data_IF_445610909113
#
_entry.id   IF_445610909113
#
_cell.length_a   1.000
_cell.length_b   1.000
_cell.length_c   1.000
_cell.angle_alpha   90.00
_cell.angle_beta   90.00
_cell.angle_gamma   90.00
#
_symmetry.space_group_name_H-M   'P 1'
#
loop_
_entity.id
_entity.type
_entity.pdbx_description
1 polymer ?
#
# COMPACT_ATOMS: atom_id res chain seq x y z
N UNK A 1 5.66 -11.67 -14.41
CA UNK A 1 6.71 -11.02 -14.69
C UNK A 1 6.60 -10.36 -13.33
N UNK A 2 7.88 -9.36 -13.80
CA UNK A 2 8.07 -8.01 -12.67
C UNK A 2 7.18 -7.07 -12.67
N UNK A 3 6.86 -6.77 -11.89
CA UNK A 3 5.86 -5.02 -11.15
C UNK A 3 6.92 -4.20 -11.36
N UNK A 4 7.69 -3.54 -12.47
CA UNK A 4 8.87 -2.87 -12.61
C UNK A 4 8.86 -2.17 -14.12
N UNK A 5 9.01 -1.07 -14.24
CA UNK A 5 9.33 -0.45 -15.72
C UNK A 5 10.47 -1.06 -16.36
N UNK A 6 10.57 -1.09 -17.36
CA UNK A 6 11.97 -1.63 -18.16
C UNK A 6 12.02 -0.16 -19.00
N UNK A 7 13.02 0.74 -18.79
CA UNK A 7 13.37 1.48 -19.24
C UNK A 7 13.66 1.47 -21.14
N UNK A 8 13.89 0.04 -21.48
CA UNK A 8 13.92 0.07 -22.72
C UNK A 8 12.87 0.07 -23.79
N UNK A 9 11.39 -0.10 -23.39
CA UNK A 9 10.59 -0.34 -23.85
C UNK A 9 9.79 1.31 -23.69
N UNK A 10 8.42 1.55 -24.44
CA UNK A 10 7.91 2.88 -24.22
C UNK A 10 7.06 2.62 -22.74
N UNK A 11 7.01 3.45 -22.68
CA UNK A 11 6.21 3.85 -21.43
C UNK A 11 4.91 3.21 -21.19
N UNK A 12 4.32 4.07 -22.37
CA UNK A 12 2.74 3.30 -22.77
C UNK A 12 2.69 1.58 -22.56
N UNK A 13 3.18 0.94 -22.98
CA UNK A 13 3.56 -0.15 -23.48
C UNK A 13 3.44 -0.32 -21.84
N UNK A 14 4.64 -0.30 -21.53
CA UNK A 14 4.75 -0.84 -19.99
C UNK A 14 3.86 -0.59 -18.85
N UNK A 15 3.29 0.75 -18.79
CA UNK A 15 2.41 0.29 -17.77
C UNK A 15 1.00 0.22 -18.11
N UNK A 16 0.91 -0.22 -19.19
CA UNK A 16 -0.06 -1.16 -20.03
C UNK A 16 -0.14 -2.84 -19.65
N UNK A 17 1.32 -3.13 -19.43
CA UNK A 17 1.29 -4.55 -19.12
C UNK A 17 1.48 -4.52 -17.98
N UNK A 18 2.22 -3.43 -16.99
CA UNK A 18 2.15 -4.10 -15.35
C UNK A 18 0.58 -3.59 -15.54
N UNK A 19 -0.20 -2.74 -15.40
CA UNK A 19 -1.77 -2.72 -14.87
C UNK A 19 -2.90 -3.84 -15.48
N UNK A 20 -2.47 -4.13 -16.41
CA UNK A 20 -3.47 -5.31 -17.11
C UNK A 20 -3.03 -6.68 -15.90
N UNK A 21 -1.27 -6.87 -15.88
CA UNK A 21 -0.83 -7.86 -15.12
C UNK A 21 -1.50 -7.51 -13.28
N UNK A 22 -1.09 -6.92 -13.19
CA UNK A 22 -2.15 -6.81 -11.96
C UNK A 22 -3.26 -6.55 -11.49
N UNK A 23 -3.87 -6.00 -12.34
CA UNK A 23 -5.28 -6.31 -12.52
C UNK A 23 -6.20 -8.05 -12.83
N UNK A 24 -5.17 -8.57 -13.82
CA UNK A 24 -5.54 -9.62 -14.03
C UNK A 24 -4.96 -10.96 -13.12
N UNK A 25 -3.86 -10.53 -11.96
CA UNK A 25 -3.71 -11.24 -10.52
C UNK A 25 -5.02 -10.69 -9.72
N UNK A 26 -5.10 -9.85 -9.95
CA UNK A 26 -6.42 -9.29 -8.69
C UNK A 26 -7.96 -10.28 -8.73
N UNK A 27 -8.41 -10.60 -10.46
CA UNK A 27 -9.10 -11.48 -10.60
C UNK A 27 -8.86 -12.72 -10.03
N UNK A 28 -7.44 -13.39 -10.31
CA UNK A 28 -7.76 -14.65 -9.79
C UNK A 28 -7.66 -14.83 -8.41
N UNK A 29 -6.98 -13.54 -7.31
CA UNK A 29 -7.59 -13.86 -6.55
C UNK A 29 -8.73 -13.68 -5.76
N UNK A 30 -9.76 -12.82 -6.44
CA UNK A 30 -11.16 -13.19 -6.41
C UNK A 30 -11.72 -14.20 -6.73
N UNK A 31 -11.00 -14.79 -7.63
CA UNK A 31 -11.97 -16.11 -8.01
C UNK A 31 -11.28 -17.17 -6.53
N UNK A 32 -10.06 -17.28 -6.22
CA UNK A 32 -9.47 -17.59 -5.10
C UNK A 32 -10.51 -17.41 -3.86
N UNK A 33 -11.16 -16.00 -3.38
CA UNK A 33 -11.71 -15.60 -2.51
C UNK A 33 -13.06 -16.60 -2.28
N UNK A 34 -13.48 -17.26 -2.97
CA UNK A 34 -14.58 -17.86 -3.17
C UNK A 34 -14.42 -19.15 -2.27
N UNK A 35 -13.54 -19.61 -2.45
CA UNK A 35 -12.91 -20.80 -1.33
C UNK A 35 -12.00 -20.14 -0.46
N UNK A 36 -10.97 -19.51 0.27
CA UNK A 36 -9.92 -18.92 0.52
C UNK A 36 -10.39 -17.54 1.25
N UNK A 37 -11.45 -17.08 1.59
CA UNK A 37 -11.68 -15.66 1.43
C UNK A 37 -10.88 -14.51 1.59
N UNK A 38 -10.71 -14.95 2.87
CA UNK A 38 -9.41 -14.11 3.86
C UNK A 38 -7.94 -13.98 2.83
N UNK A 39 -7.17 -15.31 2.15
CA UNK A 39 -6.23 -15.13 1.51
C UNK A 39 -6.69 -14.32 0.53
N UNK A 40 -7.54 -15.10 -0.09
CA UNK A 40 -7.82 -14.11 -1.56
C UNK A 40 -8.06 -12.86 -2.00
N UNK A 41 -8.96 -12.50 -1.17
CA UNK A 41 -9.28 -10.58 -0.01
C UNK A 41 -7.72 -9.98 -0.37
N UNK A 42 -6.93 -10.63 0.52
CA UNK A 42 -6.33 -10.05 1.11
C UNK A 42 -5.26 -9.96 -0.06
N UNK A 43 -4.75 -10.83 -1.04
CA UNK A 43 -4.03 -10.80 -1.85
C UNK A 43 -4.37 -10.14 -2.89
N UNK A 44 -5.95 -9.50 -3.80
CA UNK A 44 -6.46 -8.64 -4.33
C UNK A 44 -6.13 -7.38 -3.81
N UNK A 45 -5.99 -7.17 -2.36
CA UNK A 45 -6.46 -5.99 -2.02
C UNK A 45 -4.82 -5.57 -2.18
N UNK A 46 -3.67 -6.33 -2.21
CA UNK A 46 -2.72 -5.85 -2.87
C UNK A 46 -1.99 -5.69 -4.20
N UNK A 47 -3.12 -6.52 -5.30
CA UNK A 47 -2.37 -5.95 -6.30
C UNK A 47 -3.68 -4.78 -6.67
N UNK A 48 -4.34 -4.35 -6.11
CA UNK A 48 -5.21 -3.50 -6.09
C UNK A 48 -4.27 -2.15 -5.81
N UNK A 49 -3.72 -2.12 -4.47
CA UNK A 49 -2.94 -1.55 -4.29
C UNK A 49 -1.45 -1.06 -5.22
N UNK A 50 -0.79 -1.80 -5.72
CA UNK A 50 -0.22 -2.30 -6.84
C UNK A 50 -0.29 -1.32 -7.97
N UNK A 51 -1.68 -1.45 -8.49
CA UNK A 51 -2.23 -0.56 -9.55
C UNK A 51 -2.45 0.52 -9.29
N UNK A 52 -3.25 0.99 -8.15
CA UNK A 52 -3.19 2.39 -7.56
C UNK A 52 -2.11 3.03 -7.63
N UNK A 53 -0.87 2.30 -6.86
CA UNK A 53 0.56 3.08 -7.36
C UNK A 53 1.08 3.19 -8.69
N UNK A 54 0.50 2.94 -9.54
CA UNK A 54 1.23 2.99 -10.80
C UNK A 54 0.59 3.88 -11.44
N UNK A 55 -0.82 3.98 -11.18
CA UNK A 55 -1.83 5.29 -11.92
C UNK A 55 -1.55 6.36 -11.24
N UNK A 56 -0.84 6.28 -10.05
CA UNK A 56 -0.58 7.74 -9.48
C UNK A 56 0.84 7.98 -9.78
N UNK A 57 1.60 7.04 -10.19
CA UNK A 57 3.42 7.52 -10.54
C UNK A 57 3.20 7.89 -11.78
N UNK A 58 2.11 7.73 -13.05
CA UNK A 58 1.91 8.44 -14.19
C UNK A 58 0.97 9.22 -14.81
N UNK A 59 0.16 9.58 -13.63
CA UNK A 59 -1.02 10.50 -13.35
C UNK A 59 -0.78 11.85 -14.72
N UNK A 60 0.42 12.27 -14.33
CA UNK A 60 0.54 13.51 -15.41
C UNK A 60 0.65 13.03 -16.65
N UNK A 61 0.74 12.32 -17.21
CA UNK A 61 1.12 11.57 -18.53
C UNK A 61 -0.60 11.08 -19.02
N UNK A 62 -1.53 10.66 -18.39
CA UNK A 62 -2.83 11.01 -18.81
C UNK A 62 -3.54 10.67 -17.27
N UNK A 63 -4.09 12.38 -17.36
CA UNK A 63 -4.82 13.03 -15.55
C UNK A 63 -6.25 12.22 -15.86
N UNK A 64 -6.96 12.06 -16.80
CA UNK A 64 -8.40 12.03 -17.04
C UNK A 64 -8.55 10.02 -16.48
N UNK A 65 -7.52 9.79 -17.34
CA UNK A 65 -7.41 7.92 -17.25
C UNK A 65 -6.99 7.98 -16.04
N UNK A 66 -6.08 8.02 -15.00
CA UNK A 66 -5.36 7.90 -14.48
C UNK A 66 -6.08 7.97 -13.19
N UNK A 67 -6.93 8.98 -13.23
CA UNK A 67 -7.82 9.21 -11.75
C UNK A 67 -8.84 8.68 -11.60
N UNK A 68 -9.47 8.63 -13.00
CA UNK A 68 -10.75 7.65 -13.23
C UNK A 68 -10.52 6.43 -12.72
N UNK A 69 -9.74 5.61 -13.33
CA UNK A 69 -9.04 4.09 -12.48
C UNK A 69 -8.38 3.82 -11.10
N UNK A 70 -8.27 5.04 -11.24
CA UNK A 70 -7.56 5.06 -9.61
C UNK A 70 -8.57 4.96 -8.37
N UNK A 71 -9.19 5.64 -8.79
CA UNK A 71 -11.00 5.58 -7.94
C UNK A 71 -11.87 4.39 -8.06
N UNK A 72 -11.49 4.24 -9.55
CA UNK A 72 -12.90 2.80 -9.86
C UNK A 72 -11.85 1.84 -8.46
N UNK A 73 -10.44 1.42 -8.41
CA UNK A 73 -9.89 0.38 -8.00
C UNK A 73 -10.25 1.08 -6.38
N UNK A 74 -9.89 2.21 -6.07
CA UNK A 74 -10.22 2.46 -4.50
C UNK A 74 -11.65 1.87 -4.35
N UNK A 75 -12.94 2.40 -4.69
CA UNK A 75 -13.47 1.91 -4.41
C UNK A 75 -14.04 0.25 -4.42
N UNK A 76 -13.49 -0.70 -5.58
CA UNK A 76 -13.48 -1.87 -5.51
C UNK A 76 -12.21 -2.23 -4.48
N UNK A 77 -11.72 -1.79 -3.86
CA UNK A 77 -10.85 -1.98 -2.72
C UNK A 77 -11.63 -1.64 -1.27
N UNK A 78 -12.36 -0.86 -0.79
CA UNK A 78 -13.49 -0.17 -0.13
C UNK A 78 -14.46 -1.42 0.38
N UNK A 79 -15.14 -1.99 -0.53
CA UNK A 79 -15.59 -3.30 -1.09
C UNK A 79 -15.60 -4.38 -0.16
N UNK A 80 -13.82 -4.59 -0.20
CA UNK A 80 -12.93 -5.90 -0.19
C UNK A 80 -12.65 -5.49 1.27
N UNK A 81 -13.14 -4.52 2.04
CA UNK A 81 -12.35 -4.26 3.43
C UNK A 81 -12.48 -5.12 4.83
N UNK A 82 -13.61 -5.40 5.11
CA UNK A 82 -14.09 -6.15 5.99
C UNK A 82 -13.42 -7.83 6.92
N UNK A 83 -13.41 -8.25 6.00
CA UNK A 83 -12.70 -9.72 6.88
C UNK A 83 -11.35 -9.79 7.13
N UNK A 84 -10.30 -8.47 6.85
CA UNK A 84 -8.53 -8.11 7.10
C UNK A 84 -8.59 -7.86 7.94
N UNK A 85 -9.76 -6.70 8.82
CA UNK A 85 -9.43 -6.43 10.09
C UNK A 85 -9.65 -7.21 11.43
N UNK A 86 -10.29 -8.28 11.64
CA UNK A 86 -10.24 -9.29 12.70
C UNK A 86 -8.38 -9.89 12.66
N UNK A 87 -8.18 -10.42 11.37
CA UNK A 87 -6.77 -11.20 11.40
C UNK A 87 -5.65 -10.40 12.23
N UNK A 88 -5.66 -8.66 11.53
CA UNK A 88 -4.61 -7.91 12.11
C UNK A 88 -4.68 -7.94 13.72
N UNK A 89 -6.17 -7.82 14.37
CA UNK A 89 -6.47 -7.71 15.87
C UNK A 89 -5.94 -8.81 16.54
N UNK A 90 -6.19 -10.13 15.97
CA UNK A 90 -6.01 -11.12 17.18
C UNK A 90 -3.82 -11.16 16.84
N UNK A 91 -3.22 -10.94 15.56
CA UNK A 91 -2.19 -10.25 15.62
C UNK A 91 -1.33 -9.52 16.48
N UNK A 92 -2.23 -8.43 16.83
CA UNK A 92 -1.92 -7.53 17.59
C UNK A 92 -1.63 -7.86 19.29
N UNK A 93 -2.90 -8.82 19.38
CA UNK A 93 -2.91 -9.03 20.65
C UNK A 93 -1.69 -10.50 20.62
N UNK A 94 -1.77 -11.29 19.57
CA UNK A 94 0.04 -12.04 20.09
C UNK A 94 0.74 -11.71 20.28
N UNK A 95 1.26 -10.04 19.87
CA UNK A 95 2.29 -9.86 19.38
C UNK A 95 2.57 -8.58 20.99
N UNK A 96 1.38 -7.98 21.93
CA UNK A 96 1.35 -8.30 22.99
C UNK A 96 1.54 -9.03 24.24
N UNK A 97 1.19 -9.82 23.84
CA UNK A 97 1.33 -10.91 24.82
C UNK A 97 2.57 -11.34 25.08
N UNK A 98 3.02 -11.00 23.65
CA UNK A 98 4.89 -11.73 23.29
C UNK A 98 5.91 -10.63 23.89
N UNK A 99 5.31 -9.24 23.81
CA UNK A 99 6.53 -8.41 24.14
C UNK A 99 6.38 -7.69 25.74
N UNK A 100 5.11 -8.26 26.24
CA UNK A 100 4.19 -7.79 27.81
C UNK A 100 4.81 -9.25 28.64
N UNK A 101 5.02 -10.58 28.00
CA UNK A 101 4.95 -11.90 28.61
C UNK A 101 4.87 -11.63 30.30
N UNK A 102 5.33 -11.50 30.73
CA UNK A 102 5.33 -10.58 32.55
C UNK A 102 4.30 -10.18 33.31
N UNK A 103 3.75 -9.48 32.56
CA UNK A 103 2.39 -8.15 33.06
C UNK A 103 1.18 -9.29 32.44
N UNK A 104 1.62 -10.25 31.82
CA UNK A 104 0.58 -11.41 30.97
C UNK A 104 0.28 -12.49 31.96
N UNK A 105 1.36 -12.74 32.88
CA UNK A 105 1.50 -14.34 33.59
C UNK A 105 -0.33 -14.63 34.13
N UNK A 106 -1.12 -15.05 33.84
CA UNK A 106 -2.68 -15.25 33.32
C UNK A 106 -3.56 -15.16 32.29
N UNK A 107 -4.83 -15.71 32.18
CA UNK A 107 -5.26 -15.88 31.04
C UNK A 107 -5.97 -14.40 30.61
N UNK A 108 -5.52 -13.59 30.95
CA UNK A 108 -6.10 -12.04 30.83
C UNK A 108 -6.11 -11.38 29.24
N UNK A 109 -6.16 -12.25 28.27
CA UNK A 109 -5.99 -11.74 26.79
C UNK A 109 -6.63 -13.30 26.40
N UNK A 110 -6.51 -14.07 26.54
CA UNK A 110 -6.94 -15.35 25.69
C UNK A 110 -8.40 -14.91 25.57
N UNK A 111 -9.63 -14.56 26.26
CA UNK A 111 -11.21 -14.15 26.52
C UNK A 111 -11.16 -13.18 25.43
N UNK A 112 -10.23 -12.32 24.62
CA UNK A 112 -10.08 -11.13 23.87
C UNK A 112 -10.14 -11.81 22.59
N UNK A 113 -9.29 -12.45 22.54
CA UNK A 113 -8.56 -13.44 21.76
C UNK A 113 -9.82 -14.16 20.71
N UNK A 114 -10.75 -14.80 21.83
CA UNK A 114 -11.32 -15.52 21.18
C UNK A 114 -12.74 -15.00 20.58
N UNK A 115 -12.77 -14.22 21.11
CA UNK A 115 -13.81 -13.16 20.88
C UNK A 115 -13.80 -12.38 19.30
N UNK A 116 -12.55 -12.25 19.41
CA UNK A 116 -12.14 -11.76 18.09
C UNK A 116 -12.16 -12.93 16.86
N UNK A 117 -11.55 -14.02 16.98
CA UNK A 117 -11.65 -15.17 16.53
C UNK A 117 -13.53 -15.23 16.06
N UNK A 118 -14.31 -14.74 17.10
CA UNK A 118 -16.11 -15.32 16.65
C UNK A 118 -16.57 -14.06 15.79
N UNK A 119 -16.10 -13.06 16.26
CA UNK A 119 -16.48 -11.88 15.55
C UNK A 119 -15.84 -11.92 13.48
N UNK A 120 -14.32 -12.43 13.77
CA UNK A 120 -13.90 -12.81 12.82
C UNK A 120 -14.65 -13.98 11.35
N UNK A 121 -15.55 -15.09 12.34
CA UNK A 121 -15.97 -16.31 11.60
C UNK A 121 -17.62 -15.56 11.02
N UNK A 122 -18.09 -14.89 11.94
CA UNK A 122 -19.11 -14.05 11.58
C UNK A 122 -19.69 -12.86 10.23
N UNK A 123 -17.71 -12.29 9.99
CA UNK A 123 -17.77 -11.81 9.48
C UNK A 123 -16.98 -12.03 7.26
N UNK A 124 -16.93 -13.54 7.75
CA UNK A 124 -16.77 -14.39 6.69
C UNK A 124 -18.09 -15.09 5.95
N UNK A 125 -18.73 -15.05 6.60
CA UNK A 125 -20.08 -16.31 6.02
C UNK A 125 -21.15 -15.34 5.68
N UNK A 126 -20.94 -14.22 5.72
CA UNK A 126 -22.29 -13.75 4.77
C UNK A 126 -22.66 -13.30 3.56
N UNK A 127 -23.94 -13.53 3.13
CA UNK A 127 -24.01 -13.03 1.78
C UNK A 127 -23.69 -12.04 0.98
N UNK A 128 -23.62 -10.82 1.68
CA UNK A 128 -22.96 -9.33 1.26
C UNK A 128 -21.29 -9.77 1.00
N UNK A 129 -20.37 -11.00 1.01
CA UNK A 129 -18.75 -10.94 0.63
C UNK A 129 -19.10 -11.21 -0.70
N UNK A 130 -19.80 -11.94 -1.28
CA UNK A 130 -20.53 -12.76 -2.48
C UNK A 130 -20.64 -11.67 -3.67
N UNK A 131 -21.68 -10.83 -2.73
CA UNK A 131 -21.91 -9.52 -3.55
C UNK A 131 -20.93 -8.78 -4.05
N UNK A 132 -19.87 -8.78 -3.31
CA UNK A 132 -18.92 -7.91 -3.09
C UNK A 132 -18.07 -8.46 -3.97
N UNK A 133 -17.61 -9.97 -3.85
CA UNK A 133 -16.48 -10.04 -4.77
C UNK A 133 -17.63 -10.33 -6.47
N UNK A 134 -18.65 -10.41 -6.57
CA UNK A 134 -19.65 -10.40 -7.75
C UNK A 134 -19.07 -9.10 -8.47
N UNK A 135 -19.28 -7.74 -7.64
CA UNK A 135 -19.36 -6.29 -7.99
C UNK A 135 -17.68 -6.44 -7.85
N UNK A 136 -16.62 -6.68 -7.24
CA UNK A 136 -15.42 -6.62 -7.85
C UNK A 136 -14.59 -7.04 -8.83
N UNK A 137 -15.22 -8.01 -9.35
CA UNK A 137 -15.04 -9.19 -10.66
C UNK A 137 -15.39 -7.89 -11.61
N UNK A 138 -16.51 -7.63 -11.88
CA UNK A 138 -17.19 -6.95 -12.90
C UNK A 138 -16.13 -5.34 -13.14
N UNK A 139 -16.09 -4.79 -12.28
CA UNK A 139 -15.66 -4.11 -11.97
C UNK A 139 -13.50 -3.53 -12.44
N UNK A 140 -13.10 -4.87 -11.62
CA UNK A 140 -11.47 -5.08 -12.36
C UNK A 140 -11.95 -5.62 -13.80
N UNK A 141 -12.57 -6.32 -14.86
CA UNK A 141 -12.83 -6.57 -15.91
C UNK A 141 -13.08 -5.12 -16.84
N UNK A 142 -14.07 -4.18 -16.48
CA UNK A 142 -14.27 -3.40 -16.80
C UNK A 142 -13.12 -2.39 -17.23
N UNK A 143 -12.40 -2.51 -16.24
CA UNK A 143 -10.47 -1.85 -16.24
C UNK A 143 -9.85 -2.56 -17.00
N UNK A 144 -9.80 -3.72 -17.36
CA UNK A 144 -9.22 -4.35 -18.20
C UNK A 144 -9.53 -4.10 -19.57
N UNK A 145 -10.70 -4.17 -20.18
CA UNK A 145 -11.00 -3.47 -21.54
C UNK A 145 -10.47 -2.06 -21.62
N UNK A 146 -10.24 -0.97 -20.85
CA UNK A 146 -9.84 0.41 -20.59
C UNK A 146 -8.22 0.64 -21.03
N UNK A 147 -7.75 -0.21 -20.35
CA UNK A 147 -6.03 -0.15 -20.32
C UNK A 147 -5.63 0.08 -21.69
N UNK A 148 -6.36 -0.39 -22.62
CA UNK A 148 -5.84 -0.45 -23.99
C UNK A 148 -6.09 1.20 -24.81
N UNK A 149 -6.98 1.94 -24.02
CA UNK A 149 -7.19 3.38 -23.88
C UNK A 149 -6.22 4.37 -23.33
N UNK A 150 -5.25 3.87 -22.24
CA UNK A 150 -4.44 5.08 -21.55
C UNK A 150 -2.94 5.31 -22.94
N UNK A 151 -3.04 6.31 -22.86
CA UNK A 151 -1.70 6.79 -23.78
C UNK A 151 -0.89 7.87 -22.54
N UNK A 152 0.27 7.58 -22.94
CA UNK A 152 1.19 8.53 -22.25
C UNK A 152 1.91 8.84 -23.25
N UNK A 153 3.01 10.08 -22.84
CA UNK A 153 4.04 10.65 -23.73
C UNK A 153 5.25 9.01 -23.44
N UNK A 154 5.68 8.83 -24.41
CA UNK A 154 6.50 7.76 -25.15
C UNK A 154 8.05 8.49 -25.20
N UNK A 155 8.12 9.83 -25.78
CA UNK A 155 9.43 10.31 -25.74
C UNK A 155 10.14 10.39 -24.75
N UNK A 156 11.33 10.30 -25.09
CA UNK A 156 12.32 9.61 -23.53
C UNK A 156 12.11 10.93 -22.95
N UNK A 157 12.41 12.28 -22.73
CA UNK A 157 12.16 13.19 -21.94
C UNK A 157 11.04 13.26 -21.49
N UNK A 158 9.95 12.89 -21.98
CA UNK A 158 8.33 13.42 -21.28
C UNK A 158 8.22 12.22 -20.48
N UNK A 159 8.56 11.22 -21.52
CA UNK A 159 8.32 9.83 -19.94
C UNK A 159 9.00 10.41 -18.89
N UNK A 160 10.59 10.25 -19.27
CA UNK A 160 11.11 10.97 -17.83
C UNK A 160 10.61 11.58 -16.71
N UNK A 161 10.00 12.94 -17.55
CA UNK A 161 9.24 13.80 -16.42
C UNK A 161 7.93 13.57 -15.63
N UNK A 162 7.27 12.39 -16.42
CA UNK A 162 5.84 11.93 -15.67
C UNK A 162 6.61 11.08 -14.48
N UNK A 163 7.64 10.16 -14.85
CA UNK A 163 7.71 9.34 -13.58
C UNK A 163 8.54 10.24 -12.45
N UNK A 164 9.32 11.09 -13.19
CA UNK A 164 9.69 11.92 -11.97
C UNK A 164 8.89 12.77 -11.34
N UNK A 165 7.77 13.19 -11.84
CA UNK A 165 7.04 14.76 -11.07
C UNK A 165 5.90 13.38 -10.59
N UNK A 166 5.09 12.25 -10.75
CA UNK A 166 4.71 11.30 -9.97
C UNK A 166 5.61 10.94 -8.57
N UNK A 167 6.79 10.52 -8.80
CA UNK A 167 7.44 10.19 -7.95
C UNK A 167 7.59 11.45 -6.59
N UNK A 168 7.80 12.81 -6.99
CA UNK A 168 7.83 13.99 -6.70
C UNK A 168 6.37 13.79 -5.64
N UNK A 169 5.44 13.92 -6.55
CA UNK A 169 4.26 13.91 -5.58
C UNK A 169 4.16 12.88 -4.37
N UNK A 170 4.08 12.00 -4.81
CA UNK A 170 4.00 11.22 -3.67
C UNK A 170 5.41 11.17 -2.43
N UNK A 171 6.62 11.47 -2.68
CA UNK A 171 7.40 12.47 -1.47
C UNK A 171 6.51 13.36 -1.20
N UNK A 172 6.03 14.37 -1.85
CA UNK A 172 5.85 15.51 -0.95
C UNK A 172 4.60 15.46 -0.15
N UNK A 173 3.50 14.14 -0.35
CA UNK A 173 2.81 13.80 0.00
C UNK A 173 3.45 13.01 1.39
N UNK A 174 4.46 12.25 1.21
CA UNK A 174 4.68 11.81 2.44
C UNK A 174 5.23 12.54 3.74
N UNK A 175 6.10 13.79 3.07
CA UNK A 175 6.86 14.76 3.90
C UNK A 175 5.63 15.50 4.08
N UNK A 176 4.37 15.39 3.90
CA UNK A 176 3.11 16.64 4.57
C UNK A 176 2.49 15.81 5.53
N UNK A 177 2.58 14.27 5.10
CA UNK A 177 2.19 12.78 6.49
C UNK A 177 2.99 13.27 7.85
N UNK A 178 4.23 12.94 7.68
CA UNK A 178 5.40 12.95 8.59
C UNK A 178 4.47 14.11 9.08
N UNK A 179 4.78 15.85 8.86
CA UNK A 179 4.99 17.18 9.22
C UNK A 179 3.71 16.68 10.04
N UNK A 180 1.94 16.56 9.95
CA UNK A 180 1.51 16.97 10.35
C UNK A 180 1.04 15.37 11.25
N UNK A 181 1.53 14.07 11.27
CA UNK A 181 1.89 13.38 12.22
C UNK A 181 2.76 13.33 13.54
N UNK A 182 3.92 14.47 13.47
CA UNK A 182 4.80 15.00 14.30
C UNK A 182 4.21 15.70 14.66
N UNK A 183 3.24 16.86 14.42
CA UNK A 183 2.47 17.94 14.83
C UNK A 183 1.24 17.59 15.68
N UNK A 184 0.70 16.87 15.57
CA UNK A 184 -0.92 16.80 15.49
C UNK A 184 -1.05 14.95 16.22
N UNK A 185 0.09 14.10 15.65
CA UNK A 185 0.20 12.88 16.63
C UNK A 185 -1.54 12.02 16.38
N UNK A 186 -2.60 12.19 15.61
CA UNK A 186 -3.49 11.90 15.27
C UNK A 186 -3.77 10.57 14.96
N UNK A 187 -4.33 9.44 15.04
CA UNK A 187 -4.69 8.08 14.20
C UNK A 187 -4.54 8.61 12.75
N UNK A 188 -5.31 9.41 12.25
CA UNK A 188 -5.32 9.83 11.11
C UNK A 188 -4.17 10.41 10.27
N UNK A 189 -3.41 11.04 10.85
CA UNK A 189 -2.18 11.34 10.52
C UNK A 189 -0.95 10.68 10.09
N UNK A 190 -1.13 9.44 11.22
CA UNK A 190 -0.39 8.14 11.06
C UNK A 190 -0.88 7.11 9.97
N UNK A 191 -2.07 7.08 9.96
CA UNK A 191 -2.31 6.56 8.86
C UNK A 191 -2.60 6.87 6.95
N UNK A 192 -2.13 8.09 6.98
CA UNK A 192 -1.89 8.98 6.18
C UNK A 192 -0.36 9.06 5.77
N UNK A 193 0.63 9.00 7.04
CA UNK A 193 1.83 8.44 6.84
C UNK A 193 1.81 7.26 6.33
N UNK A 194 0.88 6.17 6.64
CA UNK A 194 1.29 4.84 5.93
C UNK A 194 0.92 4.85 5.16
N UNK A 195 -0.03 5.05 4.58
CA UNK A 195 -0.65 5.30 3.13
C UNK A 195 0.44 6.03 1.88
N UNK A 196 1.50 6.64 2.41
CA UNK A 196 2.26 7.39 1.66
C UNK A 196 3.71 6.62 1.69
N UNK A 197 3.98 5.79 2.80
CA UNK A 197 5.30 5.19 2.74
C UNK A 197 4.99 3.88 2.24
N UNK A 198 3.74 3.12 1.99
CA UNK A 198 3.60 1.80 1.13
C UNK A 198 3.37 2.56 -0.51
N UNK A 199 2.90 3.39 -0.91
CA UNK A 199 3.10 4.31 -1.91
C UNK A 199 4.51 4.29 -2.74
N UNK A 200 5.18 4.79 -1.83
CA UNK A 200 6.52 4.84 -1.54
C UNK A 200 7.54 3.73 -1.94
N UNK A 201 7.40 2.58 -1.08
CA UNK A 201 7.54 1.17 -1.50
C UNK A 201 7.38 0.94 -3.29
N UNK A 202 5.73 0.71 -3.60
CA UNK A 202 5.72 0.25 -4.22
C UNK A 202 6.26 1.34 -5.93
N UNK A 203 6.23 2.61 -5.58
CA UNK A 203 6.93 3.38 -6.33
C UNK A 203 9.02 3.06 -6.61
N UNK A 204 9.34 2.22 -5.53
CA UNK A 204 10.80 2.04 -5.69
C UNK A 204 10.48 0.99 -6.43
N UNK A 205 9.66 -0.12 -6.30
CA UNK A 205 9.52 -1.58 -6.75
C UNK A 205 9.44 -1.07 -8.11
N UNK A 206 8.63 -0.13 -8.65
CA UNK A 206 8.17 0.07 -10.41
C UNK A 206 9.17 0.53 -10.74
N UNK A 207 10.03 2.07 -10.33
CA UNK A 207 11.18 2.34 -10.67
C UNK A 207 12.59 1.52 -10.30
N UNK A 208 12.85 0.34 -10.16
CA UNK A 208 13.85 -0.15 -9.97
C UNK A 208 14.83 -0.16 -10.47
N UNK A 209 14.82 -0.21 -11.37
CA UNK A 209 16.09 0.53 -12.52
C UNK A 209 16.28 1.92 -12.89
N UNK A 210 15.16 2.42 -13.06
CA UNK A 210 15.28 3.80 -13.07
C UNK A 210 15.58 4.46 -11.60
N UNK A 211 15.50 4.37 -10.48
CA UNK A 211 16.05 5.00 -9.42
C UNK A 211 17.29 5.14 -8.94
N UNK A 212 17.95 6.55 -8.27
CA UNK A 212 19.53 6.64 -8.61
C UNK A 212 20.11 5.52 -7.40
N UNK A 213 20.71 5.43 -7.29
CA UNK A 213 21.26 4.62 -6.19
C UNK A 213 22.04 4.93 -5.09
N UNK A 214 21.68 4.31 -3.39
CA UNK A 214 21.48 3.05 -3.24
C UNK A 214 19.56 2.64 -3.19
N UNK A 215 19.29 2.23 -4.39
CA UNK A 215 17.88 1.86 -3.80
C UNK A 215 17.85 0.59 -2.91
N UNK A 216 18.91 -0.28 -2.88
CA UNK A 216 18.23 -1.04 -1.84
C UNK A 216 18.57 -0.98 -0.52
N UNK A 217 19.03 -0.21 0.14
CA UNK A 217 19.01 0.39 1.21
C UNK A 217 17.70 1.47 1.71
N UNK A 218 17.35 2.30 0.57
CA UNK A 218 15.52 2.96 0.79
C UNK A 218 14.50 2.13 0.79
N UNK A 219 15.07 0.80 0.00
CA UNK A 219 14.01 0.10 0.11
C UNK A 219 13.54 -0.58 0.84
N UNK A 220 14.40 -1.46 1.47
CA UNK A 220 14.71 -2.10 3.17
C UNK A 220 14.11 -1.06 4.52
N UNK A 221 14.59 0.23 3.85
CA UNK A 221 13.66 1.24 5.43
C UNK A 221 12.59 1.92 4.81
N UNK A 222 12.08 1.90 3.69
CA UNK A 222 10.71 2.01 3.68
C UNK A 222 9.97 0.85 3.73
N UNK A 223 9.91 -0.47 4.11
CA UNK A 223 9.72 -1.77 3.96
C UNK A 223 9.31 -1.94 5.73
N UNK A 224 10.33 -1.70 5.92
CA UNK A 224 10.74 -1.49 7.50
C UNK A 224 9.46 -0.30 8.20
N UNK A 225 9.71 0.63 7.87
CA UNK A 225 8.66 1.42 8.34
C UNK A 225 7.51 1.37 7.92
N UNK A 226 6.91 0.86 7.13
CA UNK A 226 5.42 0.55 6.40
C UNK A 226 5.12 -1.25 7.18
N UNK A 227 6.05 -1.81 7.65
CA UNK A 227 5.67 -2.71 8.43
C UNK A 227 4.87 -1.57 10.03
N UNK A 228 6.40 -1.22 10.62
CA UNK A 228 5.87 -0.57 12.01
C UNK A 228 4.84 0.65 11.87
N UNK A 229 4.75 1.11 10.77
CA UNK A 229 3.29 1.72 10.85
C UNK A 229 1.79 1.25 10.71
N UNK A 230 2.34 0.16 9.85
CA UNK A 230 1.23 -1.14 9.98
C UNK A 230 0.53 -1.79 11.56
N UNK A 231 1.51 -1.91 12.30
CA UNK A 231 1.06 -1.97 13.98
C UNK A 231 0.76 -1.07 14.52
N UNK A 232 0.94 0.16 14.06
CA UNK A 232 0.55 1.36 15.14
C UNK A 232 -0.85 1.49 14.16
N UNK A 233 -0.69 1.06 13.11
CA UNK A 233 -2.34 1.52 12.98
C UNK A 233 -3.40 0.30 13.04
N UNK A 234 -3.12 -0.90 14.04
CA UNK A 234 -3.78 -2.14 14.39
C UNK A 234 -3.66 -1.67 15.75
N UNK A 235 -2.82 -1.19 16.40
CA UNK A 235 -3.11 -0.47 18.05
C UNK A 235 -4.45 0.58 17.69
N UNK A 236 -4.46 1.18 16.69
CA UNK A 236 -5.05 2.43 16.55
C UNK A 236 -6.86 1.94 16.50
N UNK A 237 -7.20 0.86 15.68
CA UNK A 237 -8.02 0.22 15.37
C UNK A 237 -8.57 -1.18 16.73
N UNK A 238 -7.33 -1.53 17.10
CA UNK A 238 -7.75 -2.40 18.56
C UNK A 238 -8.65 -1.37 19.77
N UNK A 239 -7.93 0.15 19.46
CA UNK A 239 -8.01 1.18 20.46
C UNK A 239 -9.49 1.33 20.52
N UNK A 240 -9.62 2.01 19.05
CA UNK A 240 -11.38 2.30 18.72
C UNK A 240 -12.45 1.44 19.11
N UNK A 241 -11.86 -0.46 18.52
CA UNK A 241 -12.84 -1.00 19.02
C UNK A 241 -13.06 -1.64 20.49
N UNK A 242 -12.10 -0.73 22.19
CA UNK A 242 -12.40 -0.74 22.80
C UNK A 242 -13.14 0.44 23.43
N UNK A 243 -13.27 1.34 22.96
CA UNK A 243 -13.75 2.79 23.44
C UNK A 243 -14.89 2.70 22.64
N UNK A 244 -15.20 1.44 21.21
CA UNK A 244 -16.89 1.91 20.94
C UNK A 244 -17.66 1.03 22.17
N UNK A 245 -18.78 1.89 22.38
CA UNK A 245 -20.30 1.28 23.16
C UNK A 245 -20.60 -0.41 22.92
N UNK A 246 -19.80 -0.92 21.95
CA UNK A 246 -20.07 -2.02 21.71
C UNK A 246 -20.34 -3.39 22.54
N UNK A 247 -20.78 -4.56 22.47
CA UNK A 247 -20.39 -5.92 23.20
C UNK A 247 -18.79 -5.84 23.85
N UNK A 248 -18.61 -6.12 25.40
CA UNK A 248 -17.58 -6.10 25.55
C UNK A 248 -16.39 -7.17 24.64
N UNK A 249 -15.37 -6.16 24.67
CA UNK A 249 -14.50 -7.35 23.96
C UNK A 249 -13.92 -9.02 24.85
N UNK A 250 -14.11 -8.61 25.96
CA UNK A 250 -13.56 -9.83 27.20
C UNK A 250 -14.18 -9.11 28.50
N UNK A 251 -13.82 -9.94 29.74
CA UNK A 251 -14.59 -9.25 31.03
C UNK A 251 -13.22 -8.08 31.04
N UNK A 252 -13.95 -7.18 32.07
CA UNK A 252 -13.30 -5.74 32.31
C UNK A 252 -11.95 -5.46 32.96
N UNK A 253 -11.26 -6.90 33.54
CA UNK A 253 -10.01 -6.89 33.69
C UNK A 253 -9.12 -6.99 32.90
N UNK A 254 -9.77 -7.90 32.08
CA UNK A 254 -8.99 -7.81 30.67
C UNK A 254 -8.64 -7.10 29.55
N UNK A 255 -9.82 -6.27 29.43
CA UNK A 255 -9.73 -5.30 28.47
C UNK A 255 -9.37 -3.96 28.92
N UNK A 256 -9.05 -3.72 30.30
CA UNK A 256 -8.51 -3.00 31.54
C UNK A 256 -7.27 -2.78 31.26
N UNK A 257 -6.26 -3.91 30.92
CA UNK A 257 -5.35 -4.46 30.79
C UNK A 257 -4.48 -4.57 29.40
N UNK A 258 -5.39 -4.71 28.58
CA UNK A 258 -5.24 -4.41 27.14
C UNK A 258 -5.03 -2.90 26.92
N UNK A 259 -5.64 -2.62 27.36
CA UNK A 259 -5.74 -0.87 27.39
C UNK A 259 -4.37 -0.17 27.81
N UNK A 260 -4.01 -0.47 28.05
CA UNK A 260 -2.44 -0.13 29.04
C UNK A 260 -1.18 -0.86 28.30
N UNK A 261 -1.63 -2.09 27.67
CA UNK A 261 -0.63 -2.70 26.81
C UNK A 261 -0.96 -1.92 25.48
N UNK A 262 -1.90 -1.47 24.62
CA UNK A 262 -2.07 -0.72 23.57
C UNK A 262 -1.58 0.76 24.12
N UNK A 263 -1.42 1.34 24.89
CA UNK A 263 -0.77 3.01 25.12
C UNK A 263 0.68 2.92 25.53
N UNK A 264 1.13 1.37 26.18
CA UNK A 264 2.52 1.66 25.97
C UNK A 264 3.06 1.14 24.76
N UNK A 265 2.25 0.12 24.14
CA UNK A 265 3.06 0.13 22.75
C UNK A 265 2.85 1.34 21.26
N UNK A 266 2.09 2.04 21.76
CA UNK A 266 1.64 3.51 20.48
C UNK A 266 2.86 4.32 21.38
N UNK A 267 2.78 4.17 22.29
CA UNK A 267 3.95 5.75 22.29
C UNK A 267 5.17 5.20 22.25
N UNK A 268 5.63 3.77 22.05
CA UNK A 268 6.61 3.27 21.54
C UNK A 268 7.14 3.55 20.12
N UNK A 269 6.02 2.95 19.28
CA UNK A 269 5.82 2.94 17.88
C UNK A 269 5.97 4.21 17.57
N UNK A 270 5.01 5.23 17.69
CA UNK A 270 4.72 6.50 17.11
C UNK A 270 6.37 7.12 17.36
N UNK A 271 6.81 7.23 18.10
CA UNK A 271 8.67 7.67 18.16
C UNK A 271 9.12 7.02 17.13
N UNK A 272 9.19 5.22 17.24
CA UNK A 272 10.22 4.95 16.04
C UNK A 272 9.70 5.36 14.62
N UNK A 273 8.06 5.00 14.47
CA UNK A 273 7.80 5.46 12.79
C UNK A 273 8.35 6.80 12.94
N UNK A 274 8.19 8.19 13.50
CA UNK A 274 8.75 9.44 13.03
C UNK A 274 10.28 9.84 12.94
N UNK A 275 10.85 8.83 13.89
CA UNK A 275 12.30 8.66 13.38
C UNK A 275 13.06 8.28 12.44
N UNK A 276 12.45 7.02 11.86
CA UNK A 276 12.39 6.09 10.50
C UNK A 276 11.46 7.27 9.21
N UNK A 277 10.61 7.71 9.51
CA UNK A 277 10.01 8.45 8.62
C UNK A 277 10.89 10.15 8.14
N UNK A 278 11.54 10.59 9.39
CA UNK A 278 12.27 11.54 9.25
C UNK A 278 13.09 11.40 9.17
N UNK A 279 14.47 10.08 8.77
CA UNK A 279 15.26 9.93 7.85
C UNK A 279 14.93 9.68 6.36
N UNK A 280 13.97 9.05 6.13
CA UNK A 280 13.26 7.98 4.65
C UNK A 280 12.99 9.67 4.02
N UNK A 281 11.97 10.70 4.77
CA UNK A 281 11.30 12.05 3.78
C UNK A 281 11.88 12.93 4.56
N UNK A 282 12.52 13.24 5.58
CA UNK A 282 13.51 14.94 5.89
C UNK A 282 13.55 15.21 5.25
N UNK A 283 13.88 14.78 3.52
CA UNK A 283 15.16 15.47 2.79
C UNK A 283 14.06 16.09 1.79
N UNK A 284 14.56 17.28 1.09
CA UNK A 284 13.89 18.02 -0.01
C UNK A 284 13.58 16.81 -1.13
N UNK A 285 12.23 16.08 -1.73
CA UNK A 285 11.62 15.76 -2.64
C UNK A 285 12.77 16.11 -4.15
N UNK A 286 12.65 17.24 -4.41
CA UNK A 286 13.19 17.96 -5.54
C UNK A 286 14.52 17.53 -5.55
N UNK A 287 15.26 17.12 -4.88
CA UNK A 287 17.00 16.95 -5.00
C UNK A 287 16.71 15.07 -5.88
N UNK A 288 15.89 14.53 -5.27
CA UNK A 288 16.07 12.94 -5.57
C UNK A 288 15.00 12.82 -6.54
N UNK A 289 14.09 13.58 -6.96
CA UNK A 289 13.27 13.48 -8.15
C UNK A 289 14.07 14.35 -9.12
N UNK A 290 15.54 15.39 -9.24
CA UNK A 290 16.02 15.67 -10.28
C UNK A 290 17.19 14.58 -10.67
N UNK A 291 17.32 13.74 -9.92
CA UNK A 291 18.61 12.85 -10.37
C UNK A 291 17.66 11.53 -10.72
N UNK A 292 16.47 11.16 -10.77
CA UNK A 292 15.50 10.22 -11.06
C UNK A 292 14.76 10.97 -12.60
N UNK A 293 14.33 12.02 -12.70
CA UNK A 293 14.45 12.27 -13.99
C UNK A 293 15.95 12.46 -15.00
N UNK A 294 17.18 12.94 -14.41
CA UNK A 294 18.60 12.48 -15.39
C UNK A 294 18.26 11.41 -15.77
N UNK A 295 18.45 10.48 -14.78
CA UNK A 295 18.18 9.14 -14.78
C UNK A 295 17.33 8.05 -15.81
N UNK A 296 16.20 8.78 -15.72
CA UNK A 296 15.69 8.06 -16.55
C UNK A 296 15.39 8.63 -17.86
N UNK A 297 15.93 10.08 -18.70
CA UNK A 297 16.27 10.16 -19.31
C UNK A 297 17.65 9.57 -20.33
N UNK A 298 18.65 9.49 -19.56
CA UNK A 298 20.23 8.66 -19.86
C UNK A 298 19.21 7.43 -20.42
N UNK A 299 18.04 6.44 -19.37
CA UNK A 299 18.29 4.81 -19.66
C UNK A 299 17.28 4.82 -20.85
N UNK A 300 16.36 5.50 -20.89
CA UNK A 300 15.08 5.63 -22.00
C UNK A 300 15.72 6.09 -23.25
N UNK A 301 16.38 6.92 -23.67
CA UNK A 301 17.29 7.93 -24.71
C UNK A 301 18.05 6.61 -25.10
N UNK A 302 18.80 6.25 -24.15
CA UNK A 302 19.95 4.57 -24.77
C UNK A 302 19.05 3.67 -25.26
N UNK A 303 18.17 3.67 -24.64
CA UNK A 303 17.01 2.22 -25.45
C UNK A 303 16.14 3.14 -26.76
N UNK A 304 16.25 3.87 -27.11
CA UNK A 304 15.59 4.21 -28.17
C UNK A 304 16.56 4.29 -29.84
N UNK A 305 17.71 4.97 -28.91
CA UNK A 305 19.41 4.49 -30.07
C UNK A 305 19.95 3.42 -30.43
N UNK A 306 19.41 1.88 -29.76
CA UNK A 306 19.93 0.60 -30.06
C UNK A 306 18.34 0.49 -30.53
N UNK A 307 17.13 0.66 -30.73
CA UNK A 307 16.05 0.30 -31.71
C UNK A 307 16.07 1.09 -32.99
N UNK A 308 16.51 2.26 -33.16
CA UNK A 308 16.87 3.26 -34.19
C UNK A 308 18.16 2.33 -34.88
N UNK A 309 19.58 1.42 -34.40
CA UNK A 309 20.61 0.85 -35.40
C UNK A 309 20.24 -0.17 -35.55
N UNK A 310 19.19 -0.79 -34.81
CA UNK A 310 18.77 -2.27 -35.50
C UNK A 310 17.66 -2.53 -36.54
N UNK A 311 16.76 -1.34 -36.59
CA UNK A 311 16.05 -1.07 -37.70
C UNK A 311 16.87 -0.46 -39.07
N UNK A 312 17.68 0.29 -38.85
CA UNK A 312 18.44 0.78 -40.23
C UNK A 312 19.31 -0.74 -40.67
N UNK A 313 19.44 -1.35 -39.92
CA UNK A 313 20.43 -2.61 -40.57
C UNK A 313 19.92 -4.30 -40.72
N UNK A 314 18.09 -3.68 -40.76
CA UNK A 314 17.50 -4.87 -41.70
C UNK A 314 17.17 -4.19 -42.56
#
# INVERSE_FOLDING_TARGET
MSFRIDPRLPLTGEVRRILAEEIGKALQHLEMAHTRPEQGLHKCRKRLKSARALLRLVRSGDETFCATENQCYRNVAALLAGPREATALIETIDRLAADFGRESTGSGLDAVRDRLIVRQHDLHEGAGLKAAIGAATAACEDGLKRIGTLALPDQPEQAADVLAEGARVALRRARKALDKAGARGEADDFHDLRKAAKTHGMHLSLLGRLWPTPIKARRKAVDQLGERLGELHDVFVMRALLEADSEPLGPPEDTKLLGKLLKRSEKSLRKACLAEAAELFGDSPRRATKKLARKARDDLAGAASLEDTNAAAN
#
